data_IF_215887196851
#
_entry.id   IF_215887196851
#
_cell.length_a   1.000
_cell.length_b   1.000
_cell.length_c   1.000
_cell.angle_alpha   90.00
_cell.angle_beta   90.00
_cell.angle_gamma   90.00
#
_symmetry.space_group_name_H-M   'P 1'
#
loop_
_entity.id
_entity.type
_entity.pdbx_description
1 polymer ?
#
# COMPACT_ATOMS: atom_id res chain seq x y z
N UNK A 1 42.45 8.51 -43.43
CA UNK A 1 41.59 9.15 -42.62
C UNK A 1 42.16 7.68 -41.53
N UNK A 2 42.62 8.42 -40.20
CA UNK A 2 42.91 7.66 -38.99
C UNK A 2 41.75 6.91 -38.78
N UNK A 3 41.26 5.75 -38.14
CA UNK A 3 40.70 5.02 -37.52
C UNK A 3 40.27 5.82 -36.62
N UNK A 4 40.75 6.30 -35.39
CA UNK A 4 40.31 7.37 -34.86
C UNK A 4 39.29 8.57 -34.96
N UNK A 5 39.81 9.29 -36.01
CA UNK A 5 39.39 10.35 -36.49
C UNK A 5 37.78 9.47 -36.69
N UNK A 6 37.68 8.82 -37.85
CA UNK A 6 36.13 7.84 -38.14
C UNK A 6 35.44 7.07 -37.07
N UNK A 7 36.01 6.59 -35.78
CA UNK A 7 35.19 6.42 -34.54
C UNK A 7 35.15 7.94 -33.94
N UNK A 8 35.80 9.20 -34.11
CA UNK A 8 34.92 9.87 -33.28
C UNK A 8 33.87 10.65 -34.34
N UNK A 9 34.26 10.51 -35.32
CA UNK A 9 33.16 11.34 -36.52
C UNK A 9 31.70 10.61 -36.63
N UNK A 10 32.02 9.28 -36.09
CA UNK A 10 30.91 8.64 -36.23
C UNK A 10 29.96 8.46 -34.87
N UNK A 11 30.69 8.49 -33.50
CA UNK A 11 30.26 8.89 -32.35
C UNK A 11 29.78 10.34 -32.27
N UNK A 12 29.97 11.68 -33.06
CA UNK A 12 29.78 12.53 -33.40
C UNK A 12 28.53 12.65 -33.96
N UNK A 13 28.04 11.73 -35.17
CA UNK A 13 27.43 11.61 -35.45
C UNK A 13 25.71 11.29 -34.92
N UNK A 14 26.02 10.09 -34.57
CA UNK A 14 25.17 9.48 -33.39
C UNK A 14 24.64 10.07 -32.04
N UNK A 15 25.58 10.45 -31.48
CA UNK A 15 25.17 11.71 -30.43
C UNK A 15 24.89 12.79 -30.92
N UNK A 16 24.90 12.72 -31.84
CA UNK A 16 24.25 14.45 -32.58
C UNK A 16 22.88 13.83 -33.41
N UNK A 17 22.57 12.84 -33.54
CA UNK A 17 21.57 12.40 -34.04
C UNK A 17 20.32 12.84 -33.44
N UNK A 18 18.86 13.80 -34.03
CA UNK A 18 17.76 13.89 -32.43
C UNK A 18 17.25 12.84 -32.07
N UNK A 19 17.19 11.64 -33.05
CA UNK A 19 16.38 10.37 -32.28
C UNK A 19 17.26 9.66 -31.43
N UNK A 20 18.28 9.71 -31.40
CA UNK A 20 19.33 8.82 -30.31
C UNK A 20 19.00 9.79 -29.12
N UNK A 21 19.50 11.18 -28.94
CA UNK A 21 19.01 12.17 -28.17
C UNK A 21 17.81 11.82 -27.42
N UNK A 22 16.68 11.88 -28.31
CA UNK A 22 15.34 11.64 -28.03
C UNK A 22 15.09 10.32 -26.96
N UNK A 23 15.64 8.92 -27.58
CA UNK A 23 15.70 7.89 -26.89
C UNK A 23 16.35 7.42 -25.53
N UNK A 24 17.57 8.72 -26.36
CA UNK A 24 18.58 8.43 -24.55
C UNK A 24 17.23 8.91 -23.49
N UNK A 25 16.78 10.08 -23.60
CA UNK A 25 16.10 11.23 -22.60
C UNK A 25 15.03 9.89 -22.31
N UNK A 26 14.11 9.53 -23.35
CA UNK A 26 13.07 8.48 -22.58
C UNK A 26 13.58 7.26 -21.96
N UNK A 27 14.81 7.03 -22.16
CA UNK A 27 15.40 5.98 -21.39
C UNK A 27 15.72 5.78 -19.90
N UNK A 28 16.32 7.06 -19.82
CA UNK A 28 16.91 8.20 -18.72
C UNK A 28 15.64 8.16 -17.59
N UNK A 29 14.52 9.04 -18.19
CA UNK A 29 13.17 9.54 -17.53
C UNK A 29 12.06 7.79 -17.24
N UNK A 30 12.06 7.23 -17.92
CA UNK A 30 11.90 5.60 -17.78
C UNK A 30 12.65 4.88 -16.77
N UNK A 31 13.66 4.89 -16.84
CA UNK A 31 14.61 4.54 -15.38
C UNK A 31 14.76 5.21 -14.47
N UNK A 32 14.39 6.77 -14.03
CA UNK A 32 14.30 7.41 -13.39
C UNK A 32 13.31 6.75 -11.98
N UNK A 33 12.06 6.60 -13.22
CA UNK A 33 10.80 6.18 -12.72
C UNK A 33 11.04 5.04 -12.12
N UNK A 34 11.40 4.17 -12.75
CA UNK A 34 11.87 2.36 -12.13
C UNK A 34 12.75 2.91 -10.76
N UNK A 35 13.80 3.55 -10.86
CA UNK A 35 14.43 3.62 -9.74
C UNK A 35 13.85 3.76 -8.41
N UNK A 36 12.61 5.12 -8.20
CA UNK A 36 11.31 5.97 -7.87
C UNK A 36 10.95 4.80 -6.85
N UNK A 37 10.26 4.03 -7.69
CA UNK A 37 9.68 2.87 -7.71
C UNK A 37 10.23 1.62 -6.82
N UNK A 38 11.31 1.17 -7.23
CA UNK A 38 12.53 0.43 -6.58
C UNK A 38 12.62 0.95 -5.22
N UNK A 39 13.34 1.75 -5.26
CA UNK A 39 13.49 2.77 -3.53
C UNK A 39 12.36 2.58 -2.76
N UNK A 40 11.08 3.20 -2.84
CA UNK A 40 9.92 3.29 -2.24
C UNK A 40 9.73 1.74 -2.02
N UNK A 41 9.94 0.65 -2.61
CA UNK A 41 9.95 -0.67 -1.79
C UNK A 41 10.88 -1.20 -1.43
N UNK A 42 12.08 -0.52 -1.28
CA UNK A 42 13.00 -1.45 0.03
C UNK A 42 12.82 -0.26 0.96
N UNK A 43 12.57 1.11 0.92
CA UNK A 43 11.82 1.93 2.18
C UNK A 43 10.96 1.11 3.00
N UNK A 44 9.60 0.69 2.41
CA UNK A 44 8.72 -0.04 2.66
C UNK A 44 9.13 -0.92 3.54
N UNK A 45 9.92 -2.26 2.85
CA UNK A 45 10.55 -3.56 3.69
C UNK A 45 11.27 -2.45 4.97
N UNK A 46 11.98 -1.85 4.93
CA UNK A 46 12.93 -1.57 5.89
C UNK A 46 12.23 -0.98 7.67
N UNK A 47 10.63 -0.67 6.80
CA UNK A 47 9.80 0.30 7.63
C UNK A 47 9.00 -1.00 8.54
N UNK A 48 8.67 -2.32 7.55
CA UNK A 48 7.65 -3.24 7.93
C UNK A 48 8.74 -3.80 9.01
N UNK A 49 9.93 -4.03 8.53
CA UNK A 49 11.02 -4.80 9.10
C UNK A 49 11.08 -4.28 10.90
N UNK A 50 10.97 -2.40 10.91
CA UNK A 50 11.26 -1.92 12.06
C UNK A 50 10.21 -2.59 12.56
N UNK A 51 8.85 -2.45 12.16
CA UNK A 51 7.28 -2.64 13.13
C UNK A 51 7.60 -4.33 13.65
N UNK A 52 7.77 -4.80 12.65
CA UNK A 52 8.16 -6.63 13.06
C UNK A 52 8.92 -6.73 13.95
N UNK A 53 10.10 -6.33 14.41
CA UNK A 53 11.46 -6.12 15.50
C UNK A 53 10.45 -5.35 17.07
N UNK A 54 9.41 -4.97 16.64
CA UNK A 54 8.82 -4.06 17.57
C UNK A 54 8.03 -4.78 18.54
N UNK A 55 7.14 -5.61 17.28
CA UNK A 55 6.37 -6.58 17.66
C UNK A 55 6.80 -7.58 18.84
N UNK A 56 8.03 -8.08 17.89
CA UNK A 56 8.72 -9.07 18.35
C UNK A 56 9.14 -8.58 20.22
N UNK A 57 10.11 -7.22 20.45
CA UNK A 57 10.38 -7.09 21.55
C UNK A 57 9.40 -6.99 22.46
N UNK A 58 8.33 -6.23 22.10
CA UNK A 58 6.87 -6.57 22.90
C UNK A 58 5.79 -7.40 23.56
N UNK A 59 6.27 -8.34 22.54
CA UNK A 59 5.86 -10.05 23.19
C UNK A 59 6.11 -10.54 24.21
N UNK A 60 5.28 -10.89 25.26
CA UNK A 60 5.62 -10.93 26.43
C UNK A 60 6.25 -13.13 26.54
N UNK A 61 7.13 -13.01 26.06
CA UNK A 61 7.73 -14.69 25.62
C UNK A 61 6.43 -15.81 25.74
N UNK A 62 6.07 -15.29 24.74
CA UNK A 62 4.30 -16.48 24.62
C UNK A 62 4.89 -17.45 24.10
N UNK A 63 3.28 -18.45 24.40
CA UNK A 63 3.64 -19.59 23.12
C UNK A 63 3.84 -19.06 22.17
N UNK A 64 3.19 -17.90 21.50
CA UNK A 64 3.74 -17.91 20.03
C UNK A 64 3.62 -15.97 20.18
N UNK A 65 4.13 -15.65 19.22
CA UNK A 65 4.79 -14.20 18.89
C UNK A 65 4.30 -14.21 17.47
N UNK A 66 3.42 -14.17 17.13
CA UNK A 66 2.57 -13.10 16.15
C UNK A 66 3.00 -12.33 15.27
N UNK A 67 3.39 -12.40 13.77
CA UNK A 67 4.06 -11.32 13.34
C UNK A 67 3.56 -11.15 12.13
N UNK A 68 3.43 -9.99 10.97
CA UNK A 68 2.66 -9.87 9.90
C UNK A 68 3.97 -10.50 8.83
N UNK A 69 3.79 -10.97 8.06
CA UNK A 69 4.55 -11.39 6.97
C UNK A 69 4.85 -10.40 6.11
N UNK A 70 6.24 -10.06 5.43
CA UNK A 70 6.45 -8.56 4.60
C UNK A 70 5.32 -8.30 3.12
N UNK A 71 4.21 -7.72 2.77
CA UNK A 71 3.97 -6.87 1.96
C UNK A 71 5.18 -6.82 0.70
N UNK A 72 5.42 -7.20 -0.47
CA UNK A 72 5.94 -7.14 -1.15
C UNK A 72 5.38 -5.89 -2.38
N UNK A 73 5.82 -4.55 -2.72
CA UNK A 73 5.29 -3.91 -3.75
C UNK A 73 4.97 -4.51 -4.97
N UNK A 74 4.59 -4.41 -5.88
CA UNK A 74 4.77 -4.55 -7.35
C UNK A 74 5.84 -4.17 -8.04
N UNK A 75 7.12 -4.79 -8.29
CA UNK A 75 8.47 -3.97 -8.73
C UNK A 75 7.99 -4.12 -10.38
N UNK A 76 8.53 -3.13 -10.89
CA UNK A 76 8.72 -2.48 -12.27
C UNK A 76 9.30 -3.67 -13.13
N UNK A 77 10.21 -4.56 -12.67
CA UNK A 77 10.38 -5.72 -13.89
C UNK A 77 10.79 -6.82 -12.66
N UNK A 78 10.56 -8.18 -13.32
CA UNK A 78 11.18 -9.28 -12.70
C UNK A 78 12.70 -9.44 -12.50
N UNK A 79 13.31 -8.42 -13.20
CA UNK A 79 15.20 -7.89 -12.67
C UNK A 79 15.07 -7.48 -11.13
N UNK A 80 14.14 -7.37 -10.55
CA UNK A 80 14.33 -6.49 -9.38
C UNK A 80 13.49 -7.69 -8.81
N UNK A 81 14.33 -8.24 -7.60
CA UNK A 81 13.72 -9.08 -6.68
C UNK A 81 14.18 -9.07 -5.47
N UNK A 82 13.33 -9.12 -4.35
CA UNK A 82 13.69 -9.39 -2.93
C UNK A 82 14.34 -11.04 -2.98
N UNK A 83 14.73 -10.98 -1.72
CA UNK A 83 15.45 -12.27 -1.01
C UNK A 83 14.26 -12.33 0.02
N UNK A 84 13.04 -13.12 -0.46
CA UNK A 84 11.76 -13.56 0.58
C UNK A 84 12.16 -14.40 1.24
N UNK A 85 13.04 -15.36 1.56
CA UNK A 85 13.58 -16.34 2.37
C UNK A 85 13.65 -16.29 3.72
N UNK A 86 12.77 -16.23 4.17
CA UNK A 86 12.65 -16.41 6.06
C UNK A 86 12.78 -17.54 6.80
N UNK A 87 13.65 -17.75 7.77
CA UNK A 87 13.43 -18.89 9.18
C UNK A 87 13.46 -18.56 9.98
N UNK A 88 11.88 -18.78 10.41
CA UNK A 88 11.28 -18.70 11.63
C UNK A 88 11.86 -19.06 13.13
N UNK A 89 12.56 -20.50 12.64
CA UNK A 89 13.01 -21.21 14.03
C UNK A 89 14.68 -20.01 14.55
N UNK A 90 15.04 -20.10 13.51
CA UNK A 90 16.55 -19.05 13.49
C UNK A 90 16.24 -17.78 13.99
N UNK A 91 15.36 -17.05 13.90
CA UNK A 91 14.70 -15.92 14.47
C UNK A 91 14.04 -16.24 15.62
N UNK A 92 13.63 -17.18 15.96
CA UNK A 92 13.18 -17.36 17.45
C UNK A 92 14.24 -17.17 18.81
N UNK A 93 15.00 -18.02 18.11
CA UNK A 93 16.52 -18.19 18.82
C UNK A 93 16.96 -16.67 18.86
N UNK A 94 17.18 -16.53 17.74
CA UNK A 94 17.85 -15.02 17.72
C UNK A 94 17.64 -14.12 18.83
N UNK A 95 16.12 -14.10 18.90
CA UNK A 95 15.25 -12.78 19.50
C UNK A 95 14.80 -13.54 21.03
N UNK A 96 15.36 -14.34 21.23
CA UNK A 96 14.93 -15.64 22.67
C UNK A 96 13.41 -15.59 22.66
N UNK A 97 12.46 -16.10 21.72
CA UNK A 97 11.24 -16.32 21.54
C UNK A 97 11.29 -17.62 21.54
N UNK A 98 10.04 -18.12 22.49
CA UNK A 98 9.57 -20.03 22.29
C UNK A 98 9.34 -19.92 20.55
N UNK A 99 8.38 -19.69 19.97
CA UNK A 99 7.72 -19.65 18.91
C UNK A 99 7.71 -18.15 18.02
N UNK A 100 7.82 -17.96 16.88
CA UNK A 100 7.50 -16.84 15.92
C UNK A 100 7.03 -17.11 14.81
N UNK A 101 5.64 -17.22 14.46
CA UNK A 101 5.08 -17.26 13.53
C UNK A 101 4.04 -15.98 12.75
N UNK A 102 4.08 -16.17 11.36
CA UNK A 102 3.96 -15.20 10.72
C UNK A 102 2.53 -15.03 10.49
N UNK A 103 1.75 -14.20 9.83
CA UNK A 103 0.39 -14.31 9.39
C UNK A 103 0.15 -13.43 8.23
N UNK A 104 -0.28 -13.71 7.28
CA UNK A 104 -0.25 -13.09 5.64
C UNK A 104 -0.87 -11.65 5.87
N UNK A 105 -0.37 -10.37 5.29
CA UNK A 105 -0.90 -9.50 4.84
C UNK A 105 -1.06 -8.85 3.59
N UNK A 106 -2.50 -8.26 3.01
CA UNK A 106 -2.89 -8.20 2.27
C UNK A 106 -2.64 -6.74 1.62
N UNK A 107 -1.67 -5.49 2.32
CA UNK A 107 -1.33 -4.78 2.05
C UNK A 107 -0.50 -3.81 2.45
N UNK A 108 0.75 -2.75 2.19
CA UNK A 108 1.94 -2.24 2.81
C UNK A 108 1.81 -1.92 3.88
N UNK A 109 1.82 -2.15 5.11
CA UNK A 109 1.71 -2.08 6.55
C UNK A 109 2.33 -1.17 6.90
N UNK A 110 3.69 -0.90 5.77
CA UNK A 110 4.92 0.14 6.43
C UNK A 110 3.72 1.85 7.03
N UNK A 111 2.50 1.75 6.18
CA UNK A 111 2.07 3.41 5.94
C UNK A 111 1.38 3.60 7.34
N UNK A 112 0.94 2.91 8.38
CA UNK A 112 -0.08 2.87 9.36
C UNK A 112 0.55 3.57 10.23
N UNK A 113 1.88 3.51 10.60
CA UNK A 113 2.35 4.56 11.58
C UNK A 113 3.31 5.70 11.11
N UNK A 114 2.85 6.31 9.73
CA UNK A 114 3.41 7.54 9.36
C UNK A 114 2.45 8.41 8.78
N UNK A 115 2.26 9.68 9.75
CA UNK A 115 1.16 10.56 9.53
C UNK A 115 1.20 11.31 8.67
N UNK A 116 2.32 11.45 7.40
CA UNK A 116 2.07 11.68 6.25
C UNK A 116 0.85 10.79 5.37
N UNK A 117 0.77 9.45 5.79
CA UNK A 117 -0.32 9.06 4.89
C UNK A 117 -1.84 8.90 5.23
N UNK A 118 -1.24 9.78 6.36
CA UNK A 118 -3.28 9.91 7.32
C UNK A 118 -4.18 11.14 7.02
N UNK A 119 -4.60 10.74 6.12
CA UNK A 119 -5.41 11.96 5.65
C UNK A 119 -6.86 12.61 6.25
N UNK A 120 -7.57 11.41 7.10
CA UNK A 120 -8.59 11.65 7.95
C UNK A 120 -8.04 11.46 9.60
N UNK A 121 -8.23 12.37 10.57
CA UNK A 121 -8.58 11.92 11.74
C UNK A 121 -10.11 12.70 11.91
N UNK A 122 -10.82 11.72 11.87
CA UNK A 122 -12.51 12.10 12.50
C UNK A 122 -12.51 11.81 14.14
N UNK A 123 -12.90 13.02 14.62
CA UNK A 123 -13.67 13.29 16.55
C UNK A 123 -14.52 12.17 16.65
N UNK A 124 -15.56 11.60 15.52
CA UNK A 124 -16.37 10.79 15.86
C UNK A 124 -16.45 9.18 15.83
N UNK A 125 -14.51 8.87 15.81
CA UNK A 125 -14.04 7.55 15.84
C UNK A 125 -13.60 7.24 17.39
N UNK A 126 -14.33 7.35 18.30
CA UNK A 126 -14.13 6.64 19.41
C UNK A 126 -15.56 6.29 19.47
N UNK A 127 -16.73 5.94 19.03
CA UNK A 127 -18.08 5.35 19.08
C UNK A 127 -17.83 4.03 19.02
N UNK A 128 -18.76 2.87 19.67
CA UNK A 128 -18.36 1.93 18.85
C UNK A 128 -19.04 1.09 17.29
N UNK A 129 -19.14 2.61 16.75
CA UNK A 129 -19.44 2.37 15.50
C UNK A 129 -18.59 2.98 14.36
N UNK A 130 -17.02 3.53 15.12
CA UNK A 130 -16.03 4.22 14.48
C UNK A 130 -15.33 3.62 13.04
N UNK A 131 -15.10 4.60 12.46
CA UNK A 131 -13.70 4.14 11.68
C UNK A 131 -12.74 5.02 12.70
N UNK A 132 -11.48 4.80 12.58
CA UNK A 132 -10.48 5.03 13.51
C UNK A 132 -9.22 5.65 12.06
N UNK A 133 -9.08 5.33 11.19
CA UNK A 133 -8.45 6.44 10.38
C UNK A 133 -8.72 5.83 9.32
N UNK A 134 -8.25 6.90 8.16
CA UNK A 134 -8.16 6.62 6.88
C UNK A 134 -6.52 7.14 6.29
N UNK A 135 -6.05 5.54 5.61
CA UNK A 135 -4.74 5.66 5.61
C UNK A 135 -4.62 5.49 3.82
N UNK A 136 -4.01 6.70 2.62
CA UNK A 136 -3.35 6.80 1.78
C UNK A 136 -2.44 6.46 1.07
N UNK A 137 -2.09 5.36 0.02
CA UNK A 137 -0.66 5.66 -0.80
C UNK A 137 -0.94 5.16 -1.74
N UNK A 138 0.40 5.18 -3.49
CA UNK A 138 0.39 4.49 -4.36
C UNK A 138 1.13 3.64 -4.25
N UNK A 139 0.45 3.05 -5.39
CA UNK A 139 1.39 1.73 -5.97
C UNK A 139 1.70 1.75 -7.51
N UNK A 140 2.72 0.79 -7.63
CA UNK A 140 2.69 0.42 -9.30
C UNK A 140 2.86 1.17 -9.88
N UNK A 141 4.02 2.62 -10.38
CA UNK A 141 4.61 3.95 -10.40
C UNK A 141 3.78 4.61 -10.32
N UNK A 142 2.74 4.90 -8.53
CA UNK A 142 1.51 5.85 -8.36
C UNK A 142 0.53 5.69 -9.09
N UNK A 143 -0.14 4.47 -10.47
CA UNK A 143 -1.26 4.12 -11.09
C UNK A 143 -1.99 3.86 -10.36
N UNK A 144 -1.79 3.08 -9.37
CA UNK A 144 -2.16 2.21 -8.42
C UNK A 144 -2.71 3.26 -7.24
N UNK A 145 -4.10 3.22 -6.73
CA UNK A 145 -3.87 3.85 -5.43
C UNK A 145 -5.12 2.70 -4.30
N UNK A 146 -4.07 3.13 -3.03
CA UNK A 146 -4.78 1.97 -1.91
C UNK A 146 -5.08 2.90 -1.01
N UNK A 147 -6.60 2.09 -0.25
CA UNK A 147 -6.73 2.85 0.66
C UNK A 147 -6.94 1.86 1.85
N UNK A 148 -6.36 2.42 3.13
CA UNK A 148 -6.63 1.60 4.32
C UNK A 148 -7.90 2.09 4.79
N UNK A 149 -8.80 1.45 6.04
CA UNK A 149 -9.59 2.08 6.79
C UNK A 149 -9.10 1.35 8.24
N UNK A 150 -8.74 1.47 8.94
CA UNK A 150 -8.81 1.40 10.44
C UNK A 150 -9.71 1.70 10.77
N UNK A 151 -10.84 0.22 11.47
CA UNK A 151 -11.80 0.31 12.27
C UNK A 151 -11.62 0.06 13.78
N UNK A 152 -12.55 1.02 14.73
CA UNK A 152 -11.98 1.52 16.02
C UNK A 152 -12.69 -0.07 16.56
N UNK A 153 -13.07 -1.15 16.39
CA UNK A 153 -13.69 -1.88 17.09
C UNK A 153 -14.01 -3.65 16.07
N UNK A 154 -13.43 -4.14 16.10
CA UNK A 154 -13.39 -5.76 15.29
C UNK A 154 -14.58 -6.11 15.43
N UNK A 155 -15.69 -6.65 16.46
CA UNK A 155 -16.85 -7.35 17.02
C UNK A 155 -17.93 -6.71 16.19
N UNK A 156 -17.92 -5.48 15.67
CA UNK A 156 -18.96 -4.75 14.60
C UNK A 156 -19.21 -5.90 13.39
N UNK A 157 -17.76 -6.52 12.69
CA UNK A 157 -17.83 -7.18 11.98
C UNK A 157 -19.03 -8.46 12.00
N UNK A 158 -18.76 -9.03 12.84
CA UNK A 158 -19.39 -10.24 13.33
C UNK A 158 -20.67 -9.77 14.43
N UNK A 159 -21.19 -8.61 14.32
CA UNK A 159 -22.70 -8.23 15.28
C UNK A 159 -23.40 -7.67 13.68
N UNK A 160 -23.15 -7.84 12.48
CA UNK A 160 -24.22 -7.39 11.42
C UNK A 160 -23.43 -7.96 10.27
N UNK A 161 -24.05 -9.10 10.38
CA UNK A 161 -23.91 -10.08 9.03
C UNK A 161 -24.08 -9.69 7.80
N UNK A 162 -24.68 -9.46 7.76
CA UNK A 162 -25.05 -8.57 6.49
C UNK A 162 -24.46 -7.60 5.84
N UNK A 163 -23.36 -6.75 6.72
CA UNK A 163 -23.22 -5.39 6.57
C UNK A 163 -22.12 -5.46 4.93
N UNK A 164 -22.04 -4.66 4.46
CA UNK A 164 -21.30 -4.21 3.30
C UNK A 164 -21.10 -3.02 3.25
N UNK A 165 -20.00 -2.68 2.82
CA UNK A 165 -19.49 -1.28 2.36
C UNK A 165 -19.26 -1.04 0.87
N UNK A 166 -19.58 0.69 1.69
CA UNK A 166 -19.82 1.19 0.26
C UNK A 166 -18.69 1.48 -0.15
N UNK A 167 -17.48 2.09 -1.46
CA UNK A 167 -16.77 2.83 -1.88
C UNK A 167 -16.55 3.01 -2.54
N UNK A 168 -17.09 4.89 -3.15
CA UNK A 168 -17.54 5.17 -3.82
C UNK A 168 -16.42 6.53 -4.57
N UNK A 169 -15.71 6.71 -5.58
CA UNK A 169 -14.85 7.55 -5.68
C UNK A 169 -15.49 8.52 -7.31
N UNK A 170 -15.74 9.84 -7.15
CA UNK A 170 -15.55 10.65 -8.16
C UNK A 170 -14.43 11.24 -8.44
N UNK A 171 -13.97 11.13 -9.65
CA UNK A 171 -12.56 11.49 -10.54
C UNK A 171 -12.46 13.21 -10.84
N UNK A 172 -11.42 13.27 -11.01
CA UNK A 172 -11.64 15.04 -11.78
C UNK A 172 -12.13 15.45 -12.28
N UNK A 173 -12.95 14.87 -13.52
CA UNK A 173 -13.64 14.62 -14.43
C UNK A 173 -14.62 14.57 -13.84
N UNK A 174 -15.34 14.26 -12.81
CA UNK A 174 -16.64 14.33 -12.45
C UNK A 174 -17.53 12.54 -12.23
N UNK A 175 -16.89 11.86 -13.19
CA UNK A 175 -17.47 10.23 -13.21
C UNK A 175 -17.22 9.93 -11.74
N UNK A 176 -18.24 9.02 -11.73
CA UNK A 176 -18.59 8.19 -10.43
C UNK A 176 -17.59 6.95 -10.77
N UNK A 177 -17.16 6.03 -9.94
CA UNK A 177 -16.56 4.70 -9.79
C UNK A 177 -17.01 4.32 -8.49
N UNK A 178 -17.74 2.71 -8.65
CA UNK A 178 -17.86 1.87 -7.23
C UNK A 178 -17.26 1.02 -7.28
N UNK A 179 -16.75 1.06 -5.77
CA UNK A 179 -15.69 0.14 -5.67
C UNK A 179 -16.24 -0.59 -4.39
N UNK A 180 -17.82 -0.90 -4.15
CA UNK A 180 -18.05 -1.54 -2.92
C UNK A 180 -17.55 -2.67 -2.60
N UNK A 181 -17.41 -3.42 -1.89
CA UNK A 181 -17.03 -4.40 -1.43
C UNK A 181 -17.33 -5.35 -0.33
N UNK A 182 -17.86 -6.59 -0.16
CA UNK A 182 -17.81 -7.16 1.17
C UNK A 182 -16.69 -7.20 2.08
N UNK A 183 -16.91 -6.86 3.31
CA UNK A 183 -16.00 -6.92 4.86
C UNK A 183 -14.78 -8.23 4.07
N UNK A 184 -13.53 -7.66 4.07
CA UNK A 184 -12.33 -8.46 4.10
C UNK A 184 -11.14 -7.34 4.60
N UNK A 185 -11.24 -8.16 6.08
CA UNK A 185 -10.15 -7.44 6.90
C UNK A 185 -9.04 -8.11 7.43
N UNK A 186 -7.93 -7.42 7.64
CA UNK A 186 -6.55 -8.04 8.24
C UNK A 186 -6.43 -6.83 9.29
N UNK A 187 -5.69 -7.60 10.32
CA UNK A 187 -4.82 -7.43 11.76
C UNK A 187 -3.24 -6.98 11.54
N UNK A 188 -3.17 -6.04 11.81
CA UNK A 188 -1.97 -5.05 11.82
C UNK A 188 -1.39 -4.73 13.55
N UNK A 189 -1.09 -5.16 14.28
CA UNK A 189 -0.75 -5.07 15.29
C UNK A 189 -2.04 -4.25 16.30
N UNK A 190 -3.19 -5.43 16.48
CA UNK A 190 -4.38 -5.33 17.13
C UNK A 190 -5.26 -4.25 16.64
N UNK A 191 -4.59 -3.60 15.50
CA UNK A 191 -5.30 -2.71 14.76
C UNK A 191 -6.29 -3.71 13.44
N UNK A 192 -6.73 -3.20 13.31
CA UNK A 192 -8.13 -3.31 11.96
C UNK A 192 -8.46 -2.72 10.97
N UNK A 193 -8.18 -3.27 9.64
CA UNK A 193 -8.29 -2.45 8.70
C UNK A 193 -9.35 -3.30 7.54
N UNK A 194 -9.66 -2.28 7.15
CA UNK A 194 -10.48 -2.87 5.38
C UNK A 194 -9.35 -2.02 4.79
N UNK A 195 -9.45 -2.79 3.55
CA UNK A 195 -8.28 -2.26 2.40
C UNK A 195 -9.75 -2.29 1.05
N UNK A 196 -8.69 -1.48 0.36
CA UNK A 196 -9.33 -1.04 -0.92
C UNK A 196 -8.18 -0.62 -1.92
N UNK A 197 -8.24 -1.54 -3.24
CA UNK A 197 -7.30 -0.87 -3.82
C UNK A 197 -7.67 -0.76 -5.46
N UNK A 198 -7.44 0.69 -6.16
CA UNK A 198 -8.21 0.86 -7.34
C UNK A 198 -6.78 0.72 -8.43
N UNK A 199 -7.01 -0.13 -9.37
CA UNK A 199 -5.92 -0.33 -10.21
C UNK A 199 -6.15 0.72 -11.35
N UNK A 200 -5.16 1.17 -11.90
CA UNK A 200 -4.87 2.22 -13.05
C UNK A 200 -5.69 3.38 -12.37
N UNK A 201 -5.92 4.02 -11.26
CA UNK A 201 -7.25 4.77 -10.70
C UNK A 201 -5.48 5.80 -10.06
N UNK A 202 -4.75 6.60 -10.31
CA UNK A 202 -3.95 7.18 -9.66
C UNK A 202 -4.68 8.33 -9.00
N UNK A 203 -3.70 8.32 -7.69
CA UNK A 203 -4.23 9.44 -6.31
C UNK A 203 -4.60 10.70 -7.02
N UNK A 204 -3.55 11.51 -7.83
CA UNK A 204 -4.32 12.65 -8.57
C UNK A 204 -5.49 12.92 -9.02
N UNK A 205 -5.58 11.82 -9.62
CA UNK A 205 -6.85 11.98 -10.48
C UNK A 205 -7.75 11.46 -9.33
N UNK A 206 -8.42 11.33 -8.22
CA UNK A 206 -9.05 11.12 -7.36
C UNK A 206 -9.44 13.00 -6.77
N UNK A 207 -10.82 13.20 -7.01
CA UNK A 207 -11.59 14.59 -6.44
C UNK A 207 -11.62 14.37 -5.37
N UNK A 208 -12.67 13.11 -4.84
CA UNK A 208 -13.49 13.49 -3.41
C UNK A 208 -13.74 11.69 -3.48
N UNK A 209 -14.13 10.64 -2.89
CA UNK A 209 -14.17 9.40 -1.51
C UNK A 209 -15.35 10.14 -0.95
N UNK A 210 -16.26 8.41 -1.16
CA UNK A 210 -17.56 8.61 0.05
C UNK A 210 -16.90 7.07 -0.04
N UNK A 211 -17.21 6.68 1.38
CA UNK A 211 -16.95 5.46 2.22
C UNK A 211 -17.75 5.23 2.95
N UNK A 212 -18.52 4.26 3.37
CA UNK A 212 -19.64 3.87 4.77
C UNK A 212 -19.84 2.65 4.71
N UNK A 213 -21.11 2.07 5.21
CA UNK A 213 -21.54 0.62 5.34
C UNK A 213 -23.28 0.86 5.27
N UNK A 214 -23.13 -0.33 5.09
CA UNK A 214 -25.18 -0.43 4.96
C UNK A 214 -25.45 -2.33 5.12
N UNK A 215 -26.89 -2.48 5.14
CA UNK A 215 -27.27 -3.42 5.05
C UNK A 215 -27.23 -4.14 3.67
N UNK A 216 -26.76 -5.61 3.19
CA UNK A 216 -27.11 -5.67 2.16
C UNK A 216 -28.82 -6.22 2.08
N UNK A 217 -29.05 -6.41 2.86
CA UNK A 217 -30.73 -7.16 2.67
C UNK A 217 -31.81 -5.71 2.60
N UNK A 218 -31.43 -4.68 2.89
CA UNK A 218 -32.13 -3.01 2.54
C UNK A 218 -31.24 -1.80 2.56
N UNK A 219 -30.22 -1.97 1.42
CA UNK A 219 -29.26 -0.90 0.80
C UNK A 219 -29.68 0.61 1.38
N UNK A 220 -31.18 1.30 1.48
CA UNK A 220 -31.35 2.39 1.91
C UNK A 220 -31.23 2.75 3.45
N UNK A 221 -31.20 1.24 4.22
CA UNK A 221 -30.48 1.80 5.62
C UNK A 221 -28.61 1.30 5.66
N UNK A 222 -28.97 2.52 5.79
CA UNK A 222 -26.89 3.28 6.19
C UNK A 222 -26.93 2.90 7.62
N UNK A 223 -25.45 1.98 7.71
CA UNK A 223 -24.60 2.38 9.04
C UNK A 223 -23.97 3.38 9.69
N UNK A 224 -23.15 4.26 8.59
CA UNK A 224 -21.96 4.87 8.65
C UNK A 224 -21.82 5.45 7.36
N UNK A 225 -21.67 7.21 7.11
CA UNK A 225 -21.04 7.64 5.71
C UNK A 225 -19.80 8.34 6.12
N UNK A 226 -18.73 8.35 5.28
CA UNK A 226 -18.71 9.74 5.41
C UNK A 226 -17.72 9.84 4.23
N UNK A 227 -17.55 11.08 3.43
CA UNK A 227 -17.52 11.90 2.30
C UNK A 227 -16.32 12.86 2.85
N UNK A 228 -15.50 12.67 1.85
CA UNK A 228 -14.05 13.73 2.09
C UNK A 228 -13.85 14.05 0.78
N UNK A 229 -12.72 15.35 0.83
CA UNK A 229 -12.16 15.44 -0.77
C UNK A 229 -10.70 14.81 -0.58
N UNK A 230 -9.89 15.03 -1.66
CA UNK A 230 -8.47 14.80 -1.18
C UNK A 230 -7.46 16.12 -1.88
#
# INVERSE_FOLDING_TARGET
MSIAYSLNFLRYEILNNYIIKTLYFIISITFIAESISVISSYHSINLQNSMRIKLIAKSNNEKETLIPEFYFKPMPSSTYKFDTWTNFDAMSKYYNKKNIVAYGTIFDYSVIDDNNYKIHDSSDMQTKNGLKGIYIYSEKYLLNTVFLFELTHQERLSVQPNQRFFFHVTDITGNYHNFDFDPNYTYVNDRVFLYAKLDNIPLWYIKSVSFGSFDSTSPAKRYSQLHFTL
#
